data_IF_158636832814
#
_entry.id   IF_158636832814
#
_cell.length_a   1.000
_cell.length_b   1.000
_cell.length_c   1.000
_cell.angle_alpha   90.00
_cell.angle_beta   90.00
_cell.angle_gamma   90.00
#
_symmetry.space_group_name_H-M   'P 1'
#
loop_
_entity.id
_entity.type
_entity.pdbx_description
1 polymer ?
#
# COMPACT_ATOMS: atom_id res chain seq x y z
N UNK A 1 -69.06 -15.55 49.19
CA UNK A 1 -67.74 -15.92 49.13
C UNK A 1 -67.28 -16.03 48.03
N UNK A 2 -66.19 -15.07 47.25
CA UNK A 2 -65.90 -15.50 45.85
C UNK A 2 -64.76 -16.54 45.82
N UNK A 3 -64.59 -17.65 45.14
CA UNK A 3 -63.84 -18.31 44.85
C UNK A 3 -62.40 -17.73 44.00
N UNK A 4 -61.16 -17.38 44.11
CA UNK A 4 -60.13 -17.13 43.38
C UNK A 4 -59.96 -18.42 42.16
N UNK A 5 -59.95 -17.71 41.27
CA UNK A 5 -59.60 -18.83 40.10
C UNK A 5 -58.08 -19.22 40.38
N UNK A 6 -57.62 -20.53 39.91
CA UNK A 6 -56.83 -21.66 40.17
C UNK A 6 -55.94 -20.59 39.28
N UNK A 7 -56.35 -20.19 38.23
CA UNK A 7 -55.22 -19.65 37.15
C UNK A 7 -54.71 -18.43 37.00
N UNK A 8 -54.93 -17.68 38.50
CA UNK A 8 -54.66 -16.07 39.11
C UNK A 8 -53.07 -17.04 39.76
N UNK A 9 -52.81 -17.53 40.48
CA UNK A 9 -52.09 -18.45 41.30
C UNK A 9 -50.94 -19.02 40.36
N UNK A 10 -51.36 -19.19 39.19
CA UNK A 10 -50.18 -19.57 38.43
C UNK A 10 -49.93 -17.87 37.24
N UNK A 11 -50.30 -16.87 37.18
CA UNK A 11 -49.99 -15.96 36.89
C UNK A 11 -49.08 -14.96 37.72
N UNK A 12 -49.28 -14.81 39.03
CA UNK A 12 -48.33 -14.46 39.85
C UNK A 12 -47.17 -15.30 40.68
N UNK A 13 -47.64 -16.46 40.16
CA UNK A 13 -45.96 -17.19 40.49
C UNK A 13 -45.32 -16.81 39.68
N UNK A 14 -45.42 -16.55 37.60
CA UNK A 14 -44.38 -16.86 36.71
C UNK A 14 -44.59 -15.26 36.83
N UNK A 15 -44.82 -14.32 36.88
CA UNK A 15 -44.39 -12.91 37.45
C UNK A 15 -42.89 -12.94 38.71
N UNK A 16 -43.49 -13.81 39.48
CA UNK A 16 -42.76 -14.03 41.16
C UNK A 16 -41.53 -14.58 40.68
N UNK A 17 -41.57 -15.35 39.28
CA UNK A 17 -40.40 -16.02 38.86
C UNK A 17 -39.27 -15.16 37.81
N UNK A 18 -40.39 -14.61 37.16
CA UNK A 18 -39.51 -12.81 36.45
C UNK A 18 -39.44 -12.02 37.43
N UNK A 19 -39.62 -11.50 38.32
CA UNK A 19 -39.04 -10.61 39.15
C UNK A 19 -37.74 -11.00 40.12
N UNK A 20 -37.69 -12.62 40.82
CA UNK A 20 -36.91 -13.18 41.33
C UNK A 20 -35.77 -13.55 40.18
N UNK A 21 -35.83 -13.45 38.83
CA UNK A 21 -34.81 -13.66 37.65
C UNK A 21 -34.20 -11.89 38.00
N UNK A 22 -34.84 -11.52 37.96
CA UNK A 22 -34.34 -9.59 37.99
C UNK A 22 -33.66 -9.05 39.35
N UNK A 23 -34.39 -9.67 40.41
CA UNK A 23 -33.81 -9.06 41.77
C UNK A 23 -32.47 -10.27 41.98
N UNK A 24 -32.09 -11.35 41.47
CA UNK A 24 -31.26 -12.59 42.24
C UNK A 24 -29.71 -12.18 41.63
N UNK A 25 -29.73 -11.36 41.31
CA UNK A 25 -28.24 -10.89 40.54
C UNK A 25 -27.81 -11.86 39.29
N UNK A 26 -28.47 -12.78 38.78
CA UNK A 26 -28.17 -13.54 37.96
C UNK A 26 -28.33 -13.41 36.42
N UNK A 27 -28.60 -11.93 36.04
CA UNK A 27 -28.23 -10.56 35.11
C UNK A 27 -26.61 -10.78 34.50
N UNK A 28 -25.73 -10.39 36.29
CA UNK A 28 -24.27 -10.69 35.18
C UNK A 28 -24.20 -11.71 34.56
N UNK A 29 -24.56 -12.32 34.18
CA UNK A 29 -23.72 -14.19 33.61
C UNK A 29 -24.34 -14.19 31.99
N UNK A 30 -24.99 -13.02 31.69
CA UNK A 30 -25.76 -13.26 30.10
C UNK A 30 -24.79 -11.64 29.42
N UNK A 31 -23.96 -11.26 30.07
CA UNK A 31 -23.57 -10.05 29.13
C UNK A 31 -22.30 -10.30 28.53
N UNK A 32 -21.84 -10.20 27.23
CA UNK A 32 -20.62 -10.60 26.50
C UNK A 32 -20.06 -10.16 26.63
N UNK A 33 -18.41 -10.18 27.13
CA UNK A 33 -16.95 -9.41 27.55
C UNK A 33 -17.27 -8.39 26.80
N UNK A 34 -17.52 -8.37 25.49
CA UNK A 34 -17.71 -7.06 24.41
C UNK A 34 -18.43 -7.26 23.47
N UNK A 35 -18.79 -6.09 23.22
CA UNK A 35 -19.69 -5.89 21.39
C UNK A 35 -19.08 -5.40 20.52
N UNK A 36 -19.05 -6.05 19.57
CA UNK A 36 -18.10 -5.44 18.70
C UNK A 36 -19.13 -5.28 17.14
N UNK A 37 -18.74 -4.47 16.19
CA UNK A 37 -19.75 -3.72 15.20
C UNK A 37 -20.54 -5.01 14.82
N UNK A 38 -21.71 -4.64 13.84
CA UNK A 38 -22.24 -5.72 12.92
C UNK A 38 -22.91 -4.53 12.36
N UNK A 39 -23.28 -5.55 11.07
CA UNK A 39 -24.61 -4.67 9.96
C UNK A 39 -25.59 -5.25 10.44
N UNK A 40 -26.64 -3.91 10.77
CA UNK A 40 -27.98 -4.46 10.44
C UNK A 40 -28.54 -3.94 9.31
N UNK A 41 -28.96 -4.53 8.55
CA UNK A 41 -29.59 -4.13 7.29
C UNK A 41 -30.85 -2.96 7.40
N UNK A 42 -30.71 -2.05 6.68
CA UNK A 42 -31.74 -0.77 6.80
C UNK A 42 -32.19 -1.15 5.43
N UNK A 43 -33.83 -0.82 5.82
CA UNK A 43 -34.57 -0.72 4.61
C UNK A 43 -35.19 0.53 4.23
N UNK A 44 -34.31 0.48 2.98
CA UNK A 44 -33.95 1.70 2.45
C UNK A 44 -33.83 1.43 0.91
N UNK A 45 -34.03 2.55 0.09
CA UNK A 45 -34.49 2.88 -1.63
C UNK A 45 -33.67 1.80 -2.37
N UNK A 46 -34.63 1.73 -3.42
CA UNK A 46 -33.63 0.11 -4.32
C UNK A 46 -33.24 0.87 -5.62
N UNK A 47 -31.62 1.24 -5.51
CA UNK A 47 -31.03 1.46 -6.30
C UNK A 47 -29.91 2.35 -6.05
N UNK A 48 -28.74 1.78 -5.91
CA UNK A 48 -27.85 2.27 -5.81
C UNK A 48 -26.93 1.87 -7.23
N UNK A 49 -26.15 3.15 -7.92
CA UNK A 49 -25.51 2.74 -8.94
C UNK A 49 -24.15 1.46 -8.72
N UNK A 50 -24.02 0.60 -9.60
CA UNK A 50 -23.12 -0.55 -9.07
C UNK A 50 -21.85 0.68 -9.25
N UNK A 51 -20.69 0.12 -7.98
CA UNK A 51 -19.21 0.97 -7.79
C UNK A 51 -18.72 0.35 -8.89
N UNK A 52 -17.76 1.40 -9.89
CA UNK A 52 -17.04 1.03 -11.12
C UNK A 52 -15.36 1.29 -10.86
N UNK A 53 -14.63 0.46 -11.04
CA UNK A 53 -12.98 0.70 -10.70
C UNK A 53 -12.72 0.01 -11.80
N UNK A 54 -11.48 1.13 -12.13
CA UNK A 54 -10.48 0.52 -13.48
C UNK A 54 -9.25 0.84 -12.68
N UNK A 55 -8.33 -0.66 -12.80
CA UNK A 55 -7.02 -0.77 -12.35
C UNK A 55 -6.30 -1.19 -13.78
N UNK A 56 -5.00 -1.21 -13.13
CA UNK A 56 -3.98 -1.75 -14.18
C UNK A 56 -3.43 -2.50 -13.42
N UNK A 57 -3.34 -4.66 -14.53
CA UNK A 57 -2.21 -5.58 -13.74
C UNK A 57 -1.85 -6.12 -14.91
N UNK A 58 -0.49 -6.22 -15.01
CA UNK A 58 0.33 -6.55 -15.71
C UNK A 58 0.29 -5.89 -17.42
N UNK A 59 0.13 -6.55 -18.51
CA UNK A 59 0.05 -5.44 -19.52
C UNK A 59 -1.53 -4.92 -20.02
N UNK A 60 -2.50 -5.47 -18.74
CA UNK A 60 -3.98 -4.70 -19.42
C UNK A 60 -4.35 -4.42 -18.45
N UNK A 61 -5.23 -3.56 -18.82
CA UNK A 61 -6.14 -2.53 -17.89
C UNK A 61 -7.27 -3.39 -17.73
N UNK A 62 -8.10 -2.96 -16.81
CA UNK A 62 -9.32 -3.71 -15.92
C UNK A 62 -10.23 -3.14 -15.57
N UNK A 63 -11.63 -3.40 -16.27
CA UNK A 63 -12.57 -2.40 -15.74
C UNK A 63 -13.64 -3.20 -14.98
N UNK A 64 -13.48 -2.92 -13.80
CA UNK A 64 -14.78 -4.05 -13.08
C UNK A 64 -16.49 -3.02 -12.51
N UNK A 65 -17.36 -3.64 -12.58
CA UNK A 65 -18.44 -3.20 -12.08
C UNK A 65 -19.19 -4.09 -11.16
N UNK A 66 -19.07 -3.34 -9.44
CA UNK A 66 -19.93 -4.28 -9.00
C UNK A 66 -21.27 -3.79 -8.26
N UNK A 67 -22.34 -4.29 -8.40
CA UNK A 67 -23.59 -4.37 -7.79
C UNK A 67 -23.41 -4.14 -6.06
N UNK A 68 -23.75 -3.26 -5.12
CA UNK A 68 -23.86 -2.98 -3.63
C UNK A 68 -25.11 -3.12 -3.57
N UNK A 69 -25.22 -4.20 -2.07
CA UNK A 69 -26.31 -4.15 -1.77
C UNK A 69 -26.75 -2.83 -0.67
N UNK A 70 -28.11 -2.16 -1.29
CA UNK A 70 -28.32 -0.90 -0.62
C UNK A 70 -28.33 -0.99 0.71
N UNK A 71 -29.43 -1.91 0.90
CA UNK A 71 -29.69 -2.31 2.82
C UNK A 71 -28.37 -2.51 3.78
N UNK A 72 -27.37 -3.26 2.92
CA UNK A 72 -26.28 -3.72 3.59
C UNK A 72 -25.37 -2.87 3.79
N UNK A 73 -25.19 -1.16 2.40
CA UNK A 73 -24.57 -0.35 2.59
C UNK A 73 -24.84 0.57 3.82
N UNK A 74 -26.37 0.78 3.83
CA UNK A 74 -27.33 1.61 4.52
C UNK A 74 -26.91 1.25 6.04
N UNK A 75 -27.05 -0.03 6.41
CA UNK A 75 -27.14 -0.46 7.38
C UNK A 75 -25.33 -0.62 8.17
N UNK A 76 -24.26 -0.88 7.38
CA UNK A 76 -23.45 -0.33 7.41
C UNK A 76 -22.57 0.52 7.82
N UNK A 77 -23.20 1.71 7.05
CA UNK A 77 -22.97 3.50 7.47
C UNK A 77 -23.51 3.98 8.19
N UNK A 78 -24.69 3.25 8.65
CA UNK A 78 -25.53 3.96 9.97
C UNK A 78 -25.32 3.24 11.21
N UNK A 79 -24.41 1.72 11.38
CA UNK A 79 -24.29 0.92 12.36
C UNK A 79 -23.40 1.52 12.84
N UNK A 80 -23.41 1.20 14.60
CA UNK A 80 -22.35 1.26 15.22
C UNK A 80 -20.70 0.45 15.20
N UNK A 81 -19.65 1.56 14.74
CA UNK A 81 -18.40 1.05 14.16
C UNK A 81 -17.73 0.85 15.79
N UNK A 82 -18.09 0.98 16.94
CA UNK A 82 -17.13 1.27 18.07
C UNK A 82 -17.60 -0.22 18.78
N UNK A 83 -16.59 -0.62 19.32
CA UNK A 83 -16.35 -1.58 20.44
C UNK A 83 -16.57 -1.21 21.92
N UNK A 84 -18.00 -1.98 22.46
CA UNK A 84 -18.18 -1.69 23.68
C UNK A 84 -17.84 -2.95 24.80
N UNK A 85 -16.81 -2.46 25.45
CA UNK A 85 -15.91 -3.16 26.74
C UNK A 85 -16.43 -3.28 27.85
N UNK A 86 -16.97 -4.46 28.67
CA UNK A 86 -18.14 -5.02 29.69
C UNK A 86 -17.07 -5.66 30.35
N UNK A 87 -15.70 -5.71 29.96
CA UNK A 87 -14.76 -6.55 30.75
C UNK A 87 -13.48 -5.91 30.07
N UNK A 88 -12.10 -5.84 31.49
CA UNK A 88 -10.91 -5.54 31.17
C UNK A 88 -10.25 -6.67 30.34
N UNK A 89 -11.00 -6.29 28.92
CA UNK A 89 -9.79 -7.23 27.92
C UNK A 89 -8.21 -6.79 27.47
N UNK A 90 -7.56 -7.60 26.65
CA UNK A 90 -5.78 -6.87 26.85
C UNK A 90 -5.92 -6.58 25.24
N UNK A 91 -5.72 -5.54 25.12
CA UNK A 91 -5.62 -4.54 24.23
C UNK A 91 -5.51 -5.42 22.28
N UNK A 92 -4.66 -6.78 22.87
CA UNK A 92 -4.26 -7.46 21.52
C UNK A 92 -5.95 -8.70 21.10
N UNK A 93 -6.72 -8.62 22.18
CA UNK A 93 -7.41 -9.51 22.05
C UNK A 93 -8.56 -8.72 21.60
N UNK A 94 -9.01 -7.73 22.28
CA UNK A 94 -10.37 -7.20 21.84
C UNK A 94 -10.01 -6.04 20.29
N UNK A 95 -8.58 -6.07 19.93
CA UNK A 95 -8.54 -5.37 18.58
C UNK A 95 -8.37 -6.78 17.66
N UNK A 96 -8.07 -7.49 18.28
CA UNK A 96 -8.13 -8.79 17.00
C UNK A 96 -10.01 -9.07 16.54
N UNK A 97 -10.36 -9.31 17.46
CA UNK A 97 -12.08 -9.69 17.61
C UNK A 97 -12.92 -8.56 16.73
N UNK A 98 -12.11 -7.30 16.85
CA UNK A 98 -12.77 -5.43 16.50
C UNK A 98 -12.78 -5.74 14.92
N UNK A 99 -11.65 -6.17 14.50
CA UNK A 99 -11.72 -6.07 13.25
C UNK A 99 -11.82 -7.33 12.64
N UNK A 100 -12.05 -8.19 13.01
CA UNK A 100 -12.74 -9.88 12.55
C UNK A 100 -13.98 -9.47 12.51
N UNK A 101 -15.00 -8.61 13.30
CA UNK A 101 -16.32 -8.58 13.22
C UNK A 101 -16.59 -7.17 11.59
N UNK A 102 -15.87 -6.30 11.23
CA UNK A 102 -15.36 -5.94 10.02
C UNK A 102 -15.58 -6.87 8.58
N UNK A 103 -14.57 -8.12 9.05
CA UNK A 103 -14.49 -8.68 8.41
C UNK A 103 -15.50 -9.79 8.11
N UNK A 104 -15.97 -10.26 9.06
CA UNK A 104 -16.47 -11.25 9.02
C UNK A 104 -18.38 -11.37 9.30
N UNK A 105 -18.85 -10.26 8.86
CA UNK A 105 -20.01 -9.93 9.01
C UNK A 105 -20.93 -10.48 7.88
N UNK A 106 -21.73 -11.34 8.13
CA UNK A 106 -21.99 -12.02 7.20
C UNK A 106 -23.10 -11.63 6.07
N UNK A 107 -23.79 -10.19 6.22
CA UNK A 107 -24.53 -9.67 5.16
C UNK A 107 -23.59 -9.04 3.72
N UNK A 108 -21.93 -9.28 3.97
CA UNK A 108 -20.91 -8.97 3.16
C UNK A 108 -20.66 -9.67 2.34
N UNK A 109 -20.82 -11.08 2.44
CA UNK A 109 -20.66 -12.40 1.82
C UNK A 109 -20.56 -11.92 0.05
N UNK A 110 -22.19 -12.05 0.13
CA UNK A 110 -22.24 -11.46 -1.60
C UNK A 110 -21.58 -10.70 -2.66
N UNK A 111 -21.08 -9.88 -1.93
CA UNK A 111 -20.05 -8.88 -1.76
C UNK A 111 -18.77 -9.29 -2.17
N UNK A 112 -18.27 -9.83 -1.38
CA UNK A 112 -16.81 -10.55 -1.41
C UNK A 112 -17.17 -11.69 -2.68
N UNK A 113 -17.87 -12.89 -2.56
CA UNK A 113 -18.34 -14.09 -3.83
C UNK A 113 -18.42 -13.01 -4.89
N UNK A 114 -19.25 -12.15 -4.86
CA UNK A 114 -19.45 -10.94 -6.56
C UNK A 114 -17.58 -10.79 -6.98
N UNK A 115 -17.23 -10.09 -5.98
CA UNK A 115 -15.78 -9.69 -6.66
C UNK A 115 -14.68 -10.52 -6.87
N UNK A 116 -14.82 -11.74 -5.81
CA UNK A 116 -13.52 -12.93 -6.09
C UNK A 116 -14.53 -13.59 -7.68
N UNK A 117 -15.48 -13.98 -7.81
CA UNK A 117 -15.97 -14.45 -8.81
C UNK A 117 -15.21 -13.81 -10.24
N UNK A 118 -15.20 -12.42 -10.10
CA UNK A 118 -14.82 -11.21 -11.01
C UNK A 118 -13.61 -11.61 -11.37
N UNK A 119 -12.71 -11.72 -10.23
CA UNK A 119 -11.39 -12.16 -10.35
C UNK A 119 -10.76 -13.53 -10.79
N UNK A 120 -11.78 -14.46 -10.47
CA UNK A 120 -11.37 -15.75 -10.67
C UNK A 120 -11.61 -16.02 -12.15
N UNK A 121 -12.45 -15.26 -12.64
CA UNK A 121 -12.86 -15.58 -14.20
C UNK A 121 -11.69 -14.95 -14.84
N UNK A 122 -11.59 -13.68 -14.64
CA UNK A 122 -9.35 -13.19 -15.42
C UNK A 122 -8.72 -14.00 -14.66
N UNK A 123 -8.54 -14.62 -13.59
CA UNK A 123 -7.80 -15.77 -13.23
C UNK A 123 -7.83 -17.06 -14.53
N UNK A 124 -8.80 -17.31 -14.64
CA UNK A 124 -8.96 -18.64 -15.44
C UNK A 124 -8.92 -18.38 -17.07
N UNK A 125 -8.93 -17.06 -17.73
CA UNK A 125 -8.86 -16.60 -18.43
C UNK A 125 -7.44 -16.37 -19.30
N UNK A 126 -6.41 -15.52 -18.43
CA UNK A 126 -5.16 -15.09 -17.92
C UNK A 126 -4.58 -16.64 -18.10
N UNK A 127 -4.74 -17.10 -17.12
CA UNK A 127 -4.00 -18.26 -16.47
C UNK A 127 -3.04 -17.87 -15.38
N UNK A 128 -3.47 -17.19 -14.28
CA UNK A 128 -2.67 -16.88 -13.82
C UNK A 128 -2.30 -17.75 -12.66
N UNK A 129 -1.45 -18.09 -12.05
CA UNK A 129 -0.89 -18.40 -11.18
C UNK A 129 -1.31 -18.01 -9.62
N UNK A 130 -0.83 -18.64 -8.66
CA UNK A 130 -1.45 -18.25 -7.72
C UNK A 130 -0.54 -16.86 -6.95
N UNK A 131 0.49 -16.97 -7.29
CA UNK A 131 0.86 -15.44 -6.73
C UNK A 131 0.13 -14.38 -7.60
N UNK A 132 0.27 -14.48 -8.95
CA UNK A 132 -0.28 -13.44 -9.83
C UNK A 132 -2.17 -13.12 -9.46
N UNK A 133 -2.45 -14.24 -9.49
CA UNK A 133 -4.12 -13.93 -8.82
C UNK A 133 -4.13 -13.53 -7.45
N UNK A 134 -3.24 -13.29 -6.10
CA UNK A 134 -2.85 -11.96 -5.66
C UNK A 134 -2.49 -11.02 -6.34
N UNK A 135 -1.61 -10.86 -6.34
CA UNK A 135 -1.20 -9.36 -6.84
C UNK A 135 -2.16 -9.18 -7.76
N UNK A 136 -3.06 -9.63 -8.87
CA UNK A 136 -4.11 -9.11 -9.38
C UNK A 136 -5.46 -8.20 -8.03
N UNK A 137 -5.60 -8.84 -7.25
CA UNK A 137 -6.82 -8.78 -6.19
C UNK A 137 -5.84 -7.40 -5.49
N UNK A 138 -4.74 -7.25 -5.12
CA UNK A 138 -3.76 -6.21 -4.22
C UNK A 138 -3.67 -5.20 -5.51
N UNK A 139 -3.60 -5.07 -6.76
CA UNK A 139 -3.20 -4.11 -7.63
C UNK A 139 -5.16 -3.81 -7.66
N UNK A 140 -6.19 -4.37 -7.58
CA UNK A 140 -7.33 -3.59 -7.48
C UNK A 140 -7.75 -3.28 -6.29
N UNK A 141 -7.02 -2.96 -4.77
CA UNK A 141 -7.13 -2.85 -3.85
C UNK A 141 -6.48 -1.29 -3.54
N UNK A 142 -5.47 -1.61 -4.23
CA UNK A 142 -4.64 -0.58 -4.46
C UNK A 142 -4.73 0.72 -5.56
N UNK A 143 -5.61 0.12 -6.56
CA UNK A 143 -6.49 1.30 -7.23
C UNK A 143 -7.28 2.34 -6.87
N UNK A 144 -8.14 2.08 -5.41
CA UNK A 144 -9.16 2.39 -5.09
C UNK A 144 -8.49 3.67 -4.35
N UNK A 145 -9.07 5.31 -4.75
CA UNK A 145 -8.41 5.71 -4.17
C UNK A 145 -8.04 6.13 -2.78
N UNK A 146 -7.54 6.78 -2.52
CA UNK A 146 -6.69 6.96 -0.64
C UNK A 146 -7.60 7.98 0.00
N UNK A 147 -8.23 8.28 1.29
CA UNK A 147 -9.11 8.86 1.12
C UNK A 147 -8.46 9.38 2.97
N UNK A 148 -7.47 10.86 3.19
CA UNK A 148 -7.22 10.65 4.82
C UNK A 148 -8.51 11.30 5.37
N UNK A 149 -8.51 10.29 6.47
CA UNK A 149 -9.73 11.13 7.62
C UNK A 149 -9.13 11.24 8.77
N UNK A 150 -10.08 12.23 9.55
CA UNK A 150 -9.78 12.48 10.64
C UNK A 150 -8.84 11.51 12.15
N UNK A 151 -8.14 11.95 12.71
CA UNK A 151 -7.87 11.24 13.74
C UNK A 151 -9.19 10.27 14.15
N UNK A 152 -9.12 9.57 14.63
CA UNK A 152 -9.40 8.46 15.68
C UNK A 152 -10.85 8.16 15.05
N UNK A 153 -11.52 8.22 13.48
CA UNK A 153 -12.23 7.82 12.30
C UNK A 153 -12.14 6.30 12.60
N UNK A 154 -13.29 5.75 12.73
CA UNK A 154 -13.20 4.17 12.57
C UNK A 154 -13.53 3.62 11.45
N UNK A 155 -12.63 2.40 11.22
CA UNK A 155 -13.00 1.68 9.62
C UNK A 155 -14.28 1.73 9.26
N UNK A 156 -13.93 2.06 8.15
CA UNK A 156 -14.99 1.08 7.36
C UNK A 156 -15.73 -0.29 7.23
N UNK A 157 -16.45 -1.16 7.03
CA UNK A 157 -17.11 -2.50 6.65
C UNK A 157 -16.76 -2.27 4.92
N UNK A 158 -15.91 -3.39 4.09
CA UNK A 158 -16.00 -3.67 3.00
C UNK A 158 -16.38 -2.81 2.37
N UNK A 159 -17.68 -3.29 2.44
CA UNK A 159 -18.68 -3.04 1.96
C UNK A 159 -19.11 -1.37 1.11
N UNK A 160 -18.61 -0.81 2.35
CA UNK A 160 -18.60 0.70 2.10
C UNK A 160 -17.36 1.67 1.74
N UNK A 161 -15.98 0.54 1.89
CA UNK A 161 -14.77 1.04 1.22
C UNK A 161 -15.35 0.82 -0.73
N UNK A 162 -16.07 -0.05 -0.99
CA UNK A 162 -16.55 -0.94 -2.19
C UNK A 162 -17.27 0.43 -2.86
N UNK A 163 -18.27 0.64 -2.25
CA UNK A 163 -19.84 1.67 -2.38
C UNK A 163 -19.00 3.08 -3.03
N UNK A 164 -18.37 3.71 -1.56
CA UNK A 164 -17.90 5.10 -1.92
C UNK A 164 -16.54 5.23 -2.62
N UNK A 165 -16.14 3.98 -3.11
CA UNK A 165 -14.65 4.15 -4.25
C UNK A 165 -13.56 4.71 -3.69
N UNK A 166 -13.30 4.62 -2.05
CA UNK A 166 -12.42 5.16 -1.34
C UNK A 166 -12.16 5.04 -0.42
N UNK A 167 -11.24 4.96 0.27
CA UNK A 167 -11.03 4.80 1.81
C UNK A 167 -9.53 5.31 2.22
N UNK A 168 -8.87 5.11 3.65
CA UNK A 168 -7.57 5.38 4.42
C UNK A 168 -6.84 4.03 4.21
N UNK A 169 -6.08 3.98 5.23
CA UNK A 169 -5.17 2.57 5.65
C UNK A 169 -5.73 1.30 6.08
N UNK A 170 -6.54 1.25 7.30
CA UNK A 170 -7.19 -0.03 7.64
C UNK A 170 -8.72 -0.15 6.82
N UNK A 171 -9.28 1.02 5.84
CA UNK A 171 -10.56 0.45 4.88
C UNK A 171 -9.78 -0.36 3.70
N UNK A 172 -9.39 -0.26 3.34
CA UNK A 172 -8.58 -0.99 2.07
C UNK A 172 -7.60 -1.96 2.30
N UNK A 173 -7.13 -1.82 3.71
CA UNK A 173 -6.48 -2.68 4.73
C UNK A 173 -7.59 -4.18 4.50
N UNK A 174 -8.25 -3.95 5.58
CA UNK A 174 -9.70 -4.52 5.46
C UNK A 174 -10.37 -5.44 4.64
N UNK A 175 -10.90 -4.59 3.31
CA UNK A 175 -11.24 -4.72 1.79
C UNK A 175 -10.23 -6.30 1.44
N UNK A 176 -8.53 -5.56 1.61
CA UNK A 176 -7.80 -6.84 0.86
C UNK A 176 -8.15 -8.34 1.15
N UNK A 177 -7.53 -8.19 3.55
CA UNK A 177 -7.37 -9.35 3.99
C UNK A 177 -8.71 -9.49 3.79
N UNK A 178 -9.41 -9.60 3.55
CA UNK A 178 -11.24 -10.10 3.65
C UNK A 178 -11.15 -11.00 1.89
N UNK A 179 -10.71 -10.02 0.84
CA UNK A 179 -10.83 -11.15 -0.27
C UNK A 179 -9.30 -12.30 -0.18
N UNK A 180 -8.60 -11.98 0.03
CA UNK A 180 -7.05 -12.90 0.03
C UNK A 180 -7.52 -13.82 1.04
N UNK A 181 -8.09 -13.76 2.14
CA UNK A 181 -8.31 -15.10 3.40
C UNK A 181 -9.38 -16.01 2.37
N UNK A 182 -10.42 -15.29 1.91
CA UNK A 182 -11.64 -16.29 0.90
C UNK A 182 -11.12 -16.70 0.12
N UNK A 183 -9.82 -16.02 -0.66
CA UNK A 183 -9.33 -16.70 -1.80
C UNK A 183 -8.30 -18.28 -1.19
N UNK A 184 -8.20 -18.23 -0.13
CA UNK A 184 -7.46 -18.98 0.45
C UNK A 184 -6.13 -19.07 0.90
N UNK A 185 -5.86 -17.86 0.66
CA UNK A 185 -3.82 -17.46 1.45
C UNK A 185 -4.13 -17.15 2.72
N UNK A 186 -2.71 -17.59 3.52
CA UNK A 186 -2.66 -17.18 4.53
C UNK A 186 -2.56 -15.98 5.20
N UNK A 187 -3.56 -15.10 5.66
CA UNK A 187 -3.53 -13.39 5.58
C UNK A 187 -3.49 -13.41 7.33
N UNK A 188 -2.87 -12.31 7.30
CA UNK A 188 -2.69 -11.44 8.59
C UNK A 188 -3.41 -9.37 8.50
N UNK A 189 -3.77 -9.10 9.44
CA UNK A 189 -3.51 -7.64 9.31
C UNK A 189 -2.11 -7.00 10.15
N UNK A 190 -1.27 -6.41 9.61
CA UNK A 190 -0.74 -5.48 10.31
C UNK A 190 -1.12 -4.66 10.74
N UNK A 191 -1.23 -4.19 12.16
CA UNK A 191 -1.74 -3.31 13.02
C UNK A 191 -0.38 -2.17 13.57
N UNK A 192 -0.13 -1.22 13.06
CA UNK A 192 0.77 -0.99 13.89
C UNK A 192 -0.11 0.52 14.72
N UNK A 193 -0.23 0.52 15.69
CA UNK A 193 -0.75 1.45 16.30
C UNK A 193 -0.19 2.26 17.02
N UNK A 194 0.98 2.59 17.55
CA UNK A 194 1.67 3.79 17.25
C UNK A 194 1.67 4.56 16.21
N UNK A 195 2.15 4.22 14.68
CA UNK A 195 2.24 5.03 13.93
C UNK A 195 1.12 5.17 13.04
N UNK A 196 -0.71 4.94 13.84
CA UNK A 196 -1.70 5.23 12.96
C UNK A 196 -1.65 4.55 12.22
N UNK A 197 -1.04 3.49 11.61
CA UNK A 197 -0.98 2.71 9.94
C UNK A 197 -1.26 0.98 10.30
N UNK A 198 -2.16 0.41 9.55
CA UNK A 198 -2.27 -0.64 8.97
C UNK A 198 -2.28 -0.90 7.73
N UNK A 199 -1.65 -2.42 7.32
CA UNK A 199 -1.05 -2.83 6.04
C UNK A 199 -1.99 -4.61 5.84
N UNK A 200 -1.80 -5.17 5.25
CA UNK A 200 -1.90 -6.45 5.01
C UNK A 200 -0.52 -7.43 4.62
N UNK A 201 -0.64 -8.54 5.53
CA UNK A 201 0.49 -9.62 5.37
C UNK A 201 0.01 -10.66 4.76
N UNK A 202 1.02 -11.40 3.86
CA UNK A 202 0.71 -12.98 3.29
C UNK A 202 1.68 -13.76 3.51
N UNK A 203 1.54 -14.71 4.58
CA UNK A 203 2.74 -15.72 4.57
C UNK A 203 3.30 -15.93 3.30
N UNK A 204 4.92 -15.96 3.63
CA UNK A 204 6.01 -15.82 2.51
C UNK A 204 6.80 -17.00 3.23
N UNK A 205 8.11 -17.54 2.50
CA UNK A 205 8.76 -18.07 2.80
C UNK A 205 10.56 -17.31 3.08
N UNK A 206 10.32 -16.20 2.34
CA UNK A 206 11.01 -15.11 2.30
C UNK A 206 10.68 -13.70 1.96
N UNK A 207 11.30 -12.64 1.90
CA UNK A 207 10.98 -11.30 2.08
C UNK A 207 10.14 -11.20 3.15
N UNK A 208 10.12 -11.68 4.56
CA UNK A 208 9.13 -10.81 5.75
C UNK A 208 9.40 -9.66 6.56
N UNK A 209 8.24 -9.43 6.54
CA UNK A 209 8.41 -7.93 7.64
C UNK A 209 8.73 -8.60 8.73
N UNK A 210 10.10 -8.04 9.11
CA UNK A 210 10.48 -8.25 10.46
C UNK A 210 10.62 -10.04 10.78
N UNK A 211 10.47 -10.22 11.59
CA UNK A 211 10.20 -12.05 11.46
C UNK A 211 8.39 -12.86 11.97
N UNK A 212 7.94 -11.56 11.19
CA UNK A 212 6.17 -12.02 11.60
C UNK A 212 5.78 -13.60 10.82
N UNK A 213 6.99 -13.58 9.58
CA UNK A 213 6.65 -14.89 8.89
C UNK A 213 5.48 -14.54 7.44
N UNK A 214 5.39 -13.53 7.47
CA UNK A 214 4.40 -12.61 6.23
C UNK A 214 5.21 -11.54 5.20
N UNK A 215 5.34 -11.84 4.35
CA UNK A 215 5.17 -10.71 3.34
C UNK A 215 4.69 -9.54 3.59
N UNK A 216 5.05 -7.97 3.22
CA UNK A 216 3.95 -6.80 3.75
C UNK A 216 3.29 -6.35 2.17
N UNK A 217 2.09 -6.54 2.44
CA UNK A 217 1.44 -5.48 1.73
C UNK A 217 0.69 -4.21 1.40
N UNK A 218 1.72 -3.20 0.97
CA UNK A 218 1.05 -2.01 0.96
C UNK A 218 -0.06 -1.74 0.43
N UNK A 219 -1.36 -1.29 0.53
CA UNK A 219 -2.75 -0.75 0.08
C UNK A 219 -2.73 0.44 -0.53
N UNK A 220 -1.78 1.44 0.54
CA UNK A 220 -2.79 2.94 0.35
C UNK A 220 -1.55 4.08 -1.36
N UNK A 221 -0.91 2.87 -1.47
CA UNK A 221 0.07 2.86 -3.24
C UNK A 221 -0.10 2.04 -3.84
N UNK A 222 0.63 1.71 -5.04
CA UNK A 222 0.71 1.03 -6.15
C UNK A 222 2.00 0.48 -5.37
N UNK A 223 2.25 -0.67 -4.86
CA UNK A 223 3.96 -1.13 -4.71
C UNK A 223 3.71 -2.99 -4.89
N UNK A 224 4.74 -3.38 -5.10
CA UNK A 224 4.83 -4.81 -4.62
C UNK A 224 4.55 -5.93 -3.92
N UNK A 225 4.42 -6.97 -3.84
CA UNK A 225 4.07 -7.71 -2.22
C UNK A 225 5.57 -7.85 -1.81
N UNK A 226 5.38 -7.66 -0.71
CA UNK A 226 6.82 -7.69 0.20
C UNK A 226 7.84 -6.68 -0.15
N UNK A 227 7.70 -5.47 -0.73
CA UNK A 227 7.60 -3.97 -0.29
C UNK A 227 7.55 -3.29 0.44
N UNK A 228 8.08 -2.41 1.11
CA UNK A 228 7.91 -1.76 2.18
C UNK A 228 8.01 -0.16 2.03
N UNK A 229 7.36 0.64 2.16
CA UNK A 229 7.64 1.79 1.10
C UNK A 229 8.30 2.33 2.64
N UNK A 230 9.00 3.38 2.23
CA UNK A 230 10.16 4.55 2.92
C UNK A 230 9.04 5.10 4.01
N UNK A 231 8.34 5.98 2.97
CA UNK A 231 6.91 6.99 3.09
C UNK A 231 6.08 6.16 2.79
N UNK A 232 4.87 6.18 3.82
CA UNK A 232 3.83 5.96 3.22
C UNK A 232 2.47 7.24 3.12
N UNK A 233 1.33 6.59 2.45
CA UNK A 233 0.57 7.99 2.40
C UNK A 233 -0.22 8.23 3.20
N UNK A 234 0.19 9.83 3.72
CA UNK A 234 -0.18 10.80 4.64
C UNK A 234 0.95 11.05 5.33
N UNK A 235 2.44 10.79 4.57
CA UNK A 235 3.76 10.80 5.42
C UNK A 235 4.00 9.93 6.86
N UNK A 236 3.42 9.12 7.25
CA UNK A 236 4.02 7.93 7.59
C UNK A 236 5.34 7.25 7.61
N UNK A 237 6.02 6.87 8.51
CA UNK A 237 7.01 6.47 9.00
C UNK A 237 6.97 5.36 9.87
N UNK A 238 7.16 4.16 9.39
CA UNK A 238 6.86 2.53 10.50
C UNK A 238 8.23 2.90 11.29
N UNK A 239 7.65 2.39 12.40
CA UNK A 239 8.34 2.86 13.98
C UNK A 239 8.96 1.42 14.74
N UNK A 240 7.95 1.29 14.96
CA UNK A 240 7.32 0.01 15.79
C UNK A 240 7.02 -1.64 14.72
N UNK A 241 7.28 -2.54 15.96
CA UNK A 241 6.43 -3.71 15.57
C UNK A 241 5.14 -3.60 15.23
N UNK A 242 4.03 -4.69 14.21
CA UNK A 242 2.86 -4.36 13.93
C UNK A 242 2.17 -5.11 15.51
N UNK A 243 0.67 -5.14 15.77
CA UNK A 243 0.14 -6.09 16.20
C UNK A 243 -0.06 -7.36 14.65
N UNK A 244 -0.08 -8.31 15.05
CA UNK A 244 -0.14 -9.08 13.60
C UNK A 244 -1.49 -10.19 14.36
N UNK A 245 -2.75 -9.79 13.63
CA UNK A 245 -3.91 -10.42 13.58
C UNK A 245 -4.38 -11.05 12.50
N UNK A 246 -4.37 -12.33 12.77
CA UNK A 246 -4.88 -13.64 11.62
C UNK A 246 -6.16 -13.43 11.51
N UNK A 247 -6.34 -14.16 10.19
CA UNK A 247 -7.63 -13.47 9.21
C UNK A 247 -7.73 -14.84 8.81
N UNK A 248 -9.29 -15.21 8.67
CA UNK A 248 -9.44 -16.47 8.40
C UNK A 248 -8.85 -17.66 8.40
N UNK A 249 -8.72 -18.91 7.45
CA UNK A 249 -8.02 -20.26 7.71
C UNK A 249 -7.27 -20.36 6.25
N UNK A 250 -7.17 -19.28 5.72
CA UNK A 250 -6.62 -19.75 4.48
C UNK A 250 -5.09 -20.28 5.27
N UNK A 251 -4.13 -21.13 3.86
CA UNK A 251 -3.09 -21.48 3.80
C UNK A 251 -1.89 -21.80 2.70
N UNK A 252 -2.21 -20.98 1.82
CA UNK A 252 -1.60 -20.61 0.60
C UNK A 252 -0.75 -19.71 0.90
N UNK A 253 0.47 -19.87 0.73
CA UNK A 253 1.72 -18.49 0.95
C UNK A 253 2.13 -18.22 -0.97
N UNK A 254 2.40 -16.76 -0.59
CA UNK A 254 2.99 -16.42 -1.82
C UNK A 254 4.64 -16.92 -1.91
N UNK A 255 4.82 -16.99 -3.05
CA UNK A 255 6.13 -18.01 -3.60
C UNK A 255 7.37 -16.56 -4.43
N UNK A 256 6.63 -15.68 -4.85
CA UNK A 256 7.84 -15.15 -5.61
C UNK A 256 7.99 -14.03 -4.93
N UNK A 257 8.28 -13.76 -3.53
CA UNK A 257 8.80 -13.15 -2.50
C UNK A 257 10.50 -12.62 -3.09
N UNK A 258 11.41 -13.95 -3.74
CA UNK A 258 12.48 -13.63 -4.40
C UNK A 258 12.35 -12.73 -5.55
N UNK A 259 12.23 -12.44 -6.37
CA UNK A 259 11.59 -11.64 -7.47
C UNK A 259 11.25 -10.34 -6.86
N UNK A 260 10.87 -10.32 -6.25
CA UNK A 260 9.81 -8.95 -5.64
C UNK A 260 11.54 -8.54 -4.58
N UNK A 261 12.50 -9.22 -4.28
CA UNK A 261 13.26 -8.61 -3.24
C UNK A 261 14.44 -8.62 -4.34
N UNK A 262 14.55 -8.83 -5.08
CA UNK A 262 15.56 -8.40 -6.34
C UNK A 262 15.20 -7.03 -7.18
N UNK A 263 13.72 -6.74 -7.12
CA UNK A 263 13.47 -5.94 -7.89
C UNK A 263 13.43 -4.36 -6.83
N UNK A 264 13.66 -4.79 -5.27
CA UNK A 264 13.18 -3.44 -4.46
C UNK A 264 15.38 -3.10 -4.44
N UNK A 265 15.76 -4.02 -4.87
CA UNK A 265 17.22 -3.95 -4.11
C UNK A 265 17.53 -3.08 -5.83
N UNK A 266 17.12 -3.38 -7.31
CA UNK A 266 17.40 -3.15 -8.08
C UNK A 266 17.15 -1.47 -8.07
N UNK A 267 15.85 -1.17 -7.67
CA UNK A 267 15.41 -0.13 -7.28
C UNK A 267 15.76 1.02 -6.42
N UNK A 268 16.30 0.15 -5.49
CA UNK A 268 17.80 0.96 -4.30
C UNK A 268 18.90 1.61 -4.56
N UNK A 269 19.08 0.71 -5.82
CA UNK A 269 20.66 0.65 -6.69
C UNK A 269 20.45 1.81 -7.32
N UNK A 270 19.36 1.77 -8.46
CA UNK A 270 19.60 2.89 -9.23
C UNK A 270 19.28 4.33 -8.46
N UNK A 271 18.81 4.61 -7.42
CA UNK A 271 18.35 5.84 -6.58
C UNK A 271 19.26 6.34 -5.94
N UNK A 272 20.79 5.20 -5.84
CA UNK A 272 21.83 5.97 -5.12
C UNK A 272 22.76 6.21 -5.95
N UNK A 273 22.69 5.31 -7.32
CA UNK A 273 23.93 5.57 -8.82
C UNK A 273 22.74 7.45 -8.76
N UNK A 274 21.95 7.59 -9.49
CA UNK A 274 21.21 8.40 -10.00
C UNK A 274 21.32 9.60 -8.73
N UNK A 275 21.62 9.49 -7.49
CA UNK A 275 21.99 10.60 -6.81
C UNK A 275 23.78 10.75 -6.79
N UNK A 276 24.06 9.97 -6.88
CA UNK A 276 25.44 10.20 -6.97
C UNK A 276 26.22 10.99 -8.14
N UNK A 277 25.81 10.49 -9.12
CA UNK A 277 25.63 10.86 -10.31
C UNK A 277 24.94 12.42 -10.87
N UNK A 278 23.96 12.77 -10.27
CA UNK A 278 22.97 13.90 -10.37
C UNK A 278 24.52 14.98 -9.77
N UNK A 279 24.96 14.31 -8.48
CA UNK A 279 26.04 15.18 -7.89
C UNK A 279 27.71 15.57 -8.62
N UNK A 280 28.03 14.60 -9.19
CA UNK A 280 28.72 14.45 -10.25
C UNK A 280 28.85 15.48 -11.19
N UNK A 281 27.64 15.57 -11.81
CA UNK A 281 27.30 16.01 -13.31
C UNK A 281 26.65 17.51 -12.22
N UNK A 282 26.81 18.12 -11.52
CA UNK A 282 26.36 19.40 -11.13
C UNK A 282 28.34 19.60 -10.67
N UNK A 283 28.82 19.92 -9.86
CA UNK A 283 30.41 19.42 -9.59
C UNK A 283 31.31 19.45 -11.26
N UNK A 284 30.60 19.02 -12.33
CA UNK A 284 31.43 18.96 -13.85
C UNK A 284 30.97 20.40 -14.65
N UNK A 285 29.42 20.19 -14.35
CA UNK A 285 28.42 21.63 -15.00
C UNK A 285 29.28 22.81 -14.24
N UNK A 286 29.72 22.78 -12.94
CA UNK A 286 30.20 24.20 -12.33
C UNK A 286 31.85 24.28 -12.80
N UNK A 287 32.78 23.33 -13.11
CA UNK A 287 34.15 22.85 -13.39
C UNK A 287 33.85 23.68 -15.18
N UNK A 288 33.15 23.14 -15.54
CA UNK A 288 32.85 23.82 -17.40
C UNK A 288 32.80 25.05 -17.28
N UNK A 289 31.87 25.74 -16.71
CA UNK A 289 31.41 26.78 -16.59
C UNK A 289 32.60 27.79 -16.32
N UNK A 290 33.55 27.17 -15.24
CA UNK A 290 34.77 28.42 -14.69
C UNK A 290 35.58 28.15 -16.02
N UNK A 291 36.04 26.96 -16.11
CA UNK A 291 37.23 26.95 -17.13
C UNK A 291 37.13 27.60 -18.80
N UNK A 292 35.33 27.57 -19.20
CA UNK A 292 34.70 27.96 -19.99
C UNK A 292 35.15 29.62 -20.22
N UNK A 293 34.76 30.30 -18.85
CA UNK A 293 35.09 31.89 -18.57
C UNK A 293 36.45 32.16 -18.49
N UNK A 294 36.95 31.13 -17.83
CA UNK A 294 39.19 31.38 -17.96
C UNK A 294 39.53 31.30 -19.75
N UNK A 295 38.90 30.18 -20.27
CA UNK A 295 39.42 30.49 -21.71
C UNK A 295 38.77 31.80 -22.98
N UNK A 296 37.93 32.14 -21.75
CA UNK A 296 37.39 33.04 -22.80
C UNK A 296 38.42 34.60 -22.47
N UNK A 297 38.86 34.55 -21.12
CA UNK A 297 39.58 35.63 -20.25
C UNK A 297 41.10 35.43 -21.55
N UNK A 298 41.41 34.45 -21.39
CA UNK A 298 42.87 34.14 -22.39
C UNK A 298 42.60 33.90 -23.61
N UNK A 299 41.76 34.28 -24.20
CA UNK A 299 41.76 33.67 -25.65
C UNK A 299 41.62 35.51 -25.86
N UNK A 300 41.16 36.38 -24.85
CA UNK A 300 41.23 38.01 -24.99
C UNK A 300 42.64 38.26 -25.06
N UNK A 301 42.94 37.79 -24.27
CA UNK A 301 44.58 38.19 -23.74
C UNK A 301 45.53 38.06 -25.40
N UNK A 302 45.26 36.95 -25.39
CA UNK A 302 46.23 36.22 -26.70
C UNK A 302 46.09 37.16 -27.50
N UNK A 303 44.53 37.46 -28.20
CA UNK A 303 44.11 38.34 -29.21
C UNK A 303 44.91 39.85 -28.99
N UNK A 304 44.54 40.34 -27.84
CA UNK A 304 44.85 41.59 -27.80
C UNK A 304 46.90 41.95 -28.04
N UNK A 305 47.36 40.71 -27.59
CA UNK A 305 48.84 40.10 -27.28
C UNK A 305 49.17 40.45 -29.07
N UNK A 306 48.78 39.57 -30.27
CA UNK A 306 48.51 39.29 -31.65
C UNK A 306 48.32 40.46 -32.20
N UNK A 307 47.49 41.61 -31.65
CA UNK A 307 47.19 43.15 -32.38
C UNK A 307 48.22 44.07 -31.42
N UNK A 308 49.42 43.84 -30.74
CA UNK A 308 49.99 44.75 -30.33
C UNK A 308 51.07 44.56 -31.02
N UNK A 309 51.24 43.44 -31.34
CA UNK A 309 52.75 42.92 -31.75
C UNK A 309 53.22 42.71 -30.87
N UNK A 310 53.38 41.69 -29.77
CA UNK A 310 53.79 41.09 -28.69
C UNK A 310 54.20 39.35 -28.58
N UNK A 311 55.29 39.30 -29.32
CA UNK A 311 55.39 37.75 -29.94
C UNK A 311 55.78 36.94 -28.71
N UNK A 312 56.32 37.55 -27.84
CA UNK A 312 56.83 37.15 -26.51
C UNK A 312 56.17 37.02 -25.99
N UNK A 313 55.19 37.70 -25.29
CA UNK A 313 53.74 37.44 -24.68
C UNK A 313 52.95 36.18 -25.37
N UNK A 314 52.50 36.20 -26.39
CA UNK A 314 51.64 35.61 -27.38
C UNK A 314 52.17 33.97 -27.34
N UNK A 315 53.81 33.87 -27.55
CA UNK A 315 53.85 32.92 -27.17
C UNK A 315 54.07 32.18 -25.68
N UNK A 316 54.28 33.24 -24.76
CA UNK A 316 54.15 32.72 -23.45
C UNK A 316 52.55 32.19 -22.66
N UNK A 317 51.61 32.47 -23.59
CA UNK A 317 50.46 32.33 -22.90
C UNK A 317 49.93 31.32 -23.90
N UNK A 318 50.02 30.80 -24.89
CA UNK A 318 49.66 29.92 -26.21
C UNK A 318 49.78 28.57 -25.31
N UNK A 319 51.10 28.30 -24.36
CA UNK A 319 51.01 27.09 -23.83
C UNK A 319 50.09 26.76 -22.47
N UNK A 320 49.39 27.55 -21.82
CA UNK A 320 48.70 27.66 -20.58
C UNK A 320 46.98 27.36 -21.48
N UNK A 321 47.00 28.37 -22.55
CA UNK A 321 45.43 27.95 -23.26
C UNK A 321 45.49 26.71 -23.52
N UNK A 322 46.26 26.58 -24.52
CA UNK A 322 46.32 24.89 -25.16
C UNK A 322 46.06 23.87 -23.98
N UNK A 323 46.68 23.70 -22.72
CA UNK A 323 46.48 23.27 -21.29
C UNK A 323 45.34 23.49 -20.81
N UNK A 324 44.40 24.57 -20.71
CA UNK A 324 43.81 24.69 -20.21
C UNK A 324 42.16 24.46 -21.44
N UNK A 325 42.39 24.56 -22.57
CA UNK A 325 41.44 23.83 -23.69
C UNK A 325 41.54 22.63 -23.66
N UNK A 326 42.41 21.63 -23.28
CA UNK A 326 42.74 20.22 -23.30
C UNK A 326 41.92 19.76 -21.69
N UNK A 327 42.06 20.23 -20.88
CA UNK A 327 41.27 20.31 -19.72
C UNK A 327 39.90 20.39 -19.78
N UNK A 328 39.55 21.43 -20.57
CA UNK A 328 38.02 21.58 -20.90
C UNK A 328 37.93 20.35 -21.87
N UNK A 329 38.36 20.17 -22.63
CA UNK A 329 37.52 18.84 -23.84
C UNK A 329 37.84 17.69 -22.86
N UNK A 330 38.38 17.64 -21.68
CA UNK A 330 38.52 16.33 -20.96
C UNK A 330 36.94 15.90 -20.12
N UNK A 331 37.05 17.39 -19.38
CA UNK A 331 36.00 17.85 -18.87
C UNK A 331 34.63 17.48 -19.15
N UNK A 332 34.41 18.16 -20.75
CA UNK A 332 33.19 17.93 -21.06
C UNK A 332 33.07 16.99 -21.77
N UNK A 333 33.65 15.59 -21.63
CA UNK A 333 33.78 14.17 -22.23
C UNK A 333 33.72 13.69 -21.10
N UNK A 334 33.68 13.98 -19.95
CA UNK A 334 33.39 13.38 -18.43
C UNK A 334 31.95 13.58 -18.42
N UNK A 335 31.81 14.35 -18.54
CA UNK A 335 30.45 15.37 -18.22
C UNK A 335 29.03 14.44 -18.88
N UNK A 336 29.39 14.56 -20.40
CA UNK A 336 28.70 13.49 -21.42
C UNK A 336 28.73 12.36 -20.98
N UNK A 337 29.40 11.43 -20.35
CA UNK A 337 29.78 10.26 -20.31
C UNK A 337 28.70 10.03 -18.47
N UNK A 338 28.87 10.86 -17.70
CA UNK A 338 28.33 11.33 -16.96
C UNK A 338 26.46 10.96 -16.60
N UNK A 339 26.00 12.15 -18.02
CA UNK A 339 24.67 12.63 -18.27
C UNK A 339 24.46 11.16 -19.02
N UNK A 340 25.03 10.64 -19.94
CA UNK A 340 24.47 9.21 -20.46
C UNK A 340 24.21 8.22 -19.25
N UNK A 341 25.12 7.87 -18.59
CA UNK A 341 24.86 7.12 -17.91
C UNK A 341 23.97 7.53 -16.75
N UNK A 342 24.02 8.86 -16.13
CA UNK A 342 22.42 8.94 -15.48
C UNK A 342 21.02 9.24 -16.18
N UNK A 343 21.37 9.30 -17.83
CA UNK A 343 19.72 8.54 -18.14
C UNK A 343 19.29 7.33 -18.20
N UNK A 344 20.43 6.55 -18.63
CA UNK A 344 20.40 5.13 -18.82
C UNK A 344 19.63 4.55 -17.08
N UNK A 345 20.50 5.01 -16.12
CA UNK A 345 20.25 4.14 -14.68
C UNK A 345 18.61 5.23 -14.44
N UNK A 346 17.97 6.29 -14.64
CA UNK A 346 17.03 6.47 -14.26
C UNK A 346 15.70 5.89 -15.37
N UNK A 347 16.18 5.90 -16.39
CA UNK A 347 15.33 5.24 -17.42
C UNK A 347 15.13 3.77 -16.40
N UNK A 348 16.20 2.94 -15.99
CA UNK A 348 15.72 1.96 -14.83
C UNK A 348 14.86 2.02 -13.64
N UNK A 349 15.61 2.91 -12.62
CA UNK A 349 15.00 3.44 -12.18
C UNK A 349 13.02 3.87 -12.34
N UNK A 350 12.88 4.48 -13.08
CA UNK A 350 11.82 5.44 -13.92
C UNK A 350 10.67 3.89 -14.20
N UNK A 351 11.19 2.69 -14.82
CA UNK A 351 10.73 1.44 -15.23
C UNK A 351 9.99 1.07 -14.71
N UNK A 352 10.88 0.54 -13.27
CA UNK A 352 9.84 0.03 -11.79
C UNK A 352 9.22 0.60 -11.10
N UNK A 353 9.30 2.18 -11.32
CA UNK A 353 8.19 2.80 -10.05
C UNK A 353 6.96 2.99 -11.32
N UNK A 354 6.77 2.49 -12.87
CA UNK A 354 5.88 3.00 -13.35
C UNK A 354 5.22 1.49 -13.42
N UNK A 355 6.07 0.16 -13.50
CA UNK A 355 5.62 -1.05 -13.40
C UNK A 355 5.05 -1.92 -12.21
N UNK A 356 4.64 -1.18 -11.11
CA UNK A 356 4.73 -1.68 -9.45
C UNK A 356 3.25 -2.52 -9.70
N UNK A 357 2.42 -2.70 -10.79
CA UNK A 357 1.65 -3.62 -10.92
C UNK A 357 1.61 -5.23 -11.83
N UNK A 358 2.80 -5.09 -11.94
CA UNK A 358 3.51 -6.14 -13.22
C UNK A 358 4.74 -6.88 -12.65
N UNK A 359 4.99 -7.38 -11.35
CA UNK A 359 6.07 -8.24 -11.45
C UNK A 359 6.95 -9.16 -11.79
N UNK A 360 6.35 -9.76 -12.66
CA UNK A 360 6.75 -10.53 -13.31
C UNK A 360 7.54 -9.94 -14.80
N UNK A 361 6.68 -9.29 -15.43
CA UNK A 361 7.16 -8.09 -16.38
C UNK A 361 8.22 -7.44 -15.99
N UNK A 362 8.58 -6.63 -14.97
CA UNK A 362 9.45 -5.75 -14.41
C UNK A 362 10.39 -6.65 -14.10
N UNK A 363 10.81 -8.02 -13.06
CA UNK A 363 11.37 -8.63 -12.90
C UNK A 363 12.68 -9.46 -14.51
N UNK A 364 11.45 -9.46 -15.21
CA UNK A 364 12.25 -10.20 -16.90
C UNK A 364 12.85 -8.89 -16.94
N UNK A 365 12.42 -7.45 -17.39
CA UNK A 365 12.76 -6.41 -17.95
C UNK A 365 14.23 -6.23 -17.48
N UNK A 366 14.11 -6.17 -16.21
CA UNK A 366 15.53 -6.26 -15.41
C UNK A 366 16.98 -7.13 -15.60
N UNK A 367 16.22 -8.26 -15.84
CA UNK A 367 17.10 -9.23 -16.04
C UNK A 367 17.99 -8.91 -17.55
N UNK A 368 16.92 -8.23 -18.44
CA UNK A 368 17.50 -8.09 -19.94
C UNK A 368 18.03 -6.67 -19.78
N UNK A 369 17.67 -6.04 -18.86
CA UNK A 369 18.37 -4.29 -18.78
C UNK A 369 18.98 -4.69 -17.54
N UNK A 370 20.19 -5.07 -16.81
CA UNK A 370 20.98 -5.25 -15.70
C UNK A 370 21.60 -3.63 -15.43
N UNK A 371 21.30 -3.55 -14.49
CA UNK A 371 22.01 -1.89 -14.26
C UNK A 371 23.91 -2.06 -14.37
N UNK A 372 24.61 -1.10 -15.19
CA UNK A 372 26.10 -1.33 -15.12
C UNK A 372 26.98 -1.04 -14.39
N UNK A 373 27.89 -2.16 -13.80
CA UNK A 373 28.35 -1.92 -12.61
C UNK A 373 29.44 -0.99 -12.42
#
# INVERSE_FOLDING_TARGET
MRTIPQWAGIVVIALLCSSVLIVSGVVPFLRPAAVYPSITPVAGNDNLDPAEFVFSFEKEQYHLKMPVDAAVYGGAREGSKNAVLYEDLADEVWMAEYYQAFLEDPHQEDLYVGLLRAFENVRDEKKLDSDRYLEMITAFVQAIPYQVHPPDTPPKFPIETVAERKGDCDDKSLLLAALLSRAGYDVVLFNFVDDGHMAVGVASDSNTFGQTGYAYIETTDRSFVGAVPISLAGGVTLTGEPQVIGIGNGTARYRSSAETAYIIVREQEAKEIVGALNEEIARRSEALRNLEERLHEEKTSITALLETGDTAGYNAEVMPFNRDVKAYNQNLSAYQSDVERYDLIAGVYNYIVEHRHDRPGTYQWLLDHPLPA
#
